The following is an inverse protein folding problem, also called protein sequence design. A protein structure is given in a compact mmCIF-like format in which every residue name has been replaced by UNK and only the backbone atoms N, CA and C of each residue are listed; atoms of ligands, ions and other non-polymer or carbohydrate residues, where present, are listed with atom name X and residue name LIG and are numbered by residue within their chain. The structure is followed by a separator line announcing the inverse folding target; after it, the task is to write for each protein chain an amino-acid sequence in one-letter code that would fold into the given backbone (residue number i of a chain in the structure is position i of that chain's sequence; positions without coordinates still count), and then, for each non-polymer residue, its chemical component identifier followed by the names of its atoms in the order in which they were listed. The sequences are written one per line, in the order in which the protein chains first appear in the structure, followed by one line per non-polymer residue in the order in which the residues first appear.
data_IF_494831398194
#
_entry.id   IF_494831398194
#
_cell.length_a   1.000
_cell.length_b   1.000
_cell.length_c   1.000
_cell.angle_alpha   90.00
_cell.angle_beta   90.00
_cell.angle_gamma   90.00
#
_symmetry.space_group_name_H-M   'P 1'
#
loop_
_entity.id
_entity.type
_entity.pdbx_description
1 polymer ?
#
# COMPACT_ATOMS: atom_id res chain seq x y z
N UNK A 1 14.00 -3.77 14.19
CA UNK A 1 14.30 -5.18 15.12
C UNK A 1 15.85 -5.03 16.05
N UNK A 2 17.04 -3.76 15.52
CA UNK A 2 18.21 -3.86 15.95
C UNK A 2 17.72 -2.57 17.26
N UNK A 3 16.62 -1.87 17.11
CA UNK A 3 16.10 -1.05 18.06
C UNK A 3 15.25 -1.73 19.37
N UNK A 4 14.96 -2.87 18.99
CA UNK A 4 13.77 -3.32 19.49
C UNK A 4 14.89 -4.19 20.64
N UNK A 5 16.23 -4.98 20.01
CA UNK A 5 17.39 -5.43 21.14
C UNK A 5 17.74 -4.91 21.72
N UNK A 6 18.32 -3.27 21.40
CA UNK A 6 18.66 -2.24 21.99
C UNK A 6 18.13 -2.05 23.44
N UNK A 7 16.59 -2.28 23.36
CA UNK A 7 15.86 -1.75 24.00
C UNK A 7 15.22 -2.43 25.35
N UNK A 8 15.76 -3.49 24.79
CA UNK A 8 15.26 -5.19 25.36
C UNK A 8 14.19 -5.52 25.12
N UNK A 9 13.39 -5.45 24.17
CA UNK A 9 12.33 -5.46 23.77
C UNK A 9 11.88 -6.22 22.87
N UNK A 10 10.91 -7.64 22.73
CA UNK A 10 10.53 -8.16 21.37
C UNK A 10 9.95 -7.35 20.64
N UNK A 11 10.56 -7.59 19.46
CA UNK A 11 10.30 -7.32 18.19
C UNK A 11 10.22 -8.04 16.82
N UNK A 12 9.31 -7.97 15.90
CA UNK A 12 8.75 -9.02 15.11
C UNK A 12 8.78 -8.31 14.15
N UNK A 13 9.58 -8.48 12.03
CA UNK A 13 9.32 -8.05 11.30
C UNK A 13 8.23 -9.00 10.45
N UNK A 14 7.14 -7.81 9.66
CA UNK A 14 6.79 -8.85 8.75
C UNK A 14 6.71 -8.43 7.31
N UNK A 15 7.20 -9.27 6.39
CA UNK A 15 7.71 -8.66 5.28
C UNK A 15 6.85 -9.69 4.28
N UNK A 16 6.42 -8.97 3.17
CA UNK A 16 5.55 -9.64 1.98
C UNK A 16 6.84 -9.46 0.81
N UNK A 17 6.82 -10.47 -0.08
CA UNK A 17 7.22 -10.35 -1.06
C UNK A 17 6.22 -8.81 -2.15
N UNK A 18 6.81 -8.22 -2.76
CA UNK A 18 5.83 -7.38 -3.91
C UNK A 18 6.73 -7.05 -4.99
N UNK A 19 5.88 -6.92 -6.09
CA UNK A 19 6.24 -6.41 -7.25
C UNK A 19 7.47 -5.03 -7.17
N UNK A 20 8.71 -4.77 -7.80
CA UNK A 20 9.92 -3.77 -7.56
C UNK A 20 9.56 -2.50 -8.32
N UNK A 21 8.43 -2.03 -8.65
CA UNK A 21 8.04 -1.95 -9.66
C UNK A 21 7.51 -0.16 -9.22
N UNK A 22 7.30 1.06 -9.57
CA UNK A 22 6.83 2.61 -8.95
C UNK A 22 5.65 2.34 -9.38
N UNK A 23 5.07 1.90 -10.73
CA UNK A 23 3.39 1.45 -11.09
C UNK A 23 2.59 0.04 -9.83
N UNK A 24 3.22 -0.40 -9.27
CA UNK A 24 2.66 -1.47 -8.34
C UNK A 24 2.11 -0.84 -6.52
N UNK A 25 1.39 -0.80 -6.98
CA UNK A 25 1.02 -0.61 -5.28
C UNK A 25 0.48 -1.46 -3.95
N UNK A 26 0.90 -2.23 -4.17
CA UNK A 26 1.13 -3.80 -3.31
C UNK A 26 0.09 -4.07 -2.64
N UNK A 27 -1.29 -3.76 -3.08
CA UNK A 27 -2.49 -4.15 -1.80
C UNK A 27 -2.54 -5.32 -1.56
N UNK A 28 -2.14 -6.32 -2.59
CA UNK A 28 -2.21 -7.58 -1.85
C UNK A 28 -1.18 -8.03 -1.03
N UNK A 29 -0.35 -7.55 -1.05
CA UNK A 29 0.63 -7.82 -0.35
C UNK A 29 0.47 -7.29 0.83
N UNK A 30 -0.01 -5.85 0.92
CA UNK A 30 -0.48 -5.02 2.32
C UNK A 30 -1.30 -5.82 3.15
N UNK A 31 -2.43 -6.33 2.24
CA UNK A 31 -3.56 -7.39 3.12
C UNK A 31 -2.99 -8.82 3.40
N UNK A 32 -1.58 -9.05 2.89
CA UNK A 32 -1.25 -10.32 3.79
C UNK A 32 -0.52 -10.37 4.70
N UNK A 33 0.18 -9.16 4.82
CA UNK A 33 0.83 -8.61 6.09
C UNK A 33 -0.48 -8.41 7.34
N UNK A 34 -1.14 -7.73 7.05
CA UNK A 34 -2.39 -7.56 7.75
C UNK A 34 -3.09 -8.56 8.18
N UNK A 35 -2.94 -9.61 7.84
CA UNK A 35 -3.79 -10.99 8.20
C UNK A 35 -3.02 -11.42 8.58
N UNK A 36 -1.81 -11.86 8.39
CA UNK A 36 -0.81 -12.10 9.54
C UNK A 36 -0.45 -11.32 10.78
N UNK A 37 -0.49 -10.28 10.62
CA UNK A 37 -0.57 -9.65 11.94
C UNK A 37 -1.59 -9.60 12.95
N UNK A 38 -2.82 -9.88 12.38
CA UNK A 38 -3.98 -10.42 13.02
C UNK A 38 -4.17 -11.46 13.66
N UNK A 39 -3.27 -12.68 12.92
CA UNK A 39 -3.04 -14.11 13.29
C UNK A 39 -2.45 -13.82 14.70
N UNK A 40 -1.37 -13.07 14.98
CA UNK A 40 -0.13 -13.16 15.44
C UNK A 40 -0.62 -12.28 17.25
N UNK A 41 -1.25 -11.42 16.74
CA UNK A 41 -1.74 -10.23 17.81
C UNK A 41 -2.90 -10.61 18.36
N UNK A 42 -4.29 -10.76 17.80
CA UNK A 42 -5.25 -11.21 17.82
C UNK A 42 -6.02 -9.87 17.59
N UNK A 43 -5.37 -9.14 17.02
CA UNK A 43 -6.28 -7.50 17.23
C UNK A 43 -7.29 -8.19 16.32
N UNK A 44 -8.51 -7.01 16.10
CA UNK A 44 -9.29 -7.04 15.23
C UNK A 44 -9.17 -5.94 14.33
N UNK A 45 -8.47 -6.16 12.80
CA UNK A 45 -8.09 -5.15 11.84
C UNK A 45 -9.51 -5.34 10.83
N UNK A 46 -10.11 -4.03 10.33
CA UNK A 46 -10.54 -4.00 9.52
C UNK A 46 -10.30 -3.96 8.29
N UNK A 47 -10.52 -4.93 7.08
CA UNK A 47 -9.50 -4.27 5.81
C UNK A 47 -10.60 -4.12 4.36
N UNK A 48 -12.17 -3.83 5.09
CA UNK A 48 -13.22 -3.77 3.75
C UNK A 48 -12.95 -2.38 3.48
N UNK A 49 -12.23 -1.63 3.86
CA UNK A 49 -11.51 -0.24 3.01
C UNK A 49 -10.72 -0.73 1.81
N UNK A 50 -9.61 -1.68 2.32
CA UNK A 50 -8.57 -2.07 1.64
C UNK A 50 -9.16 -2.63 0.14
N UNK A 51 -10.09 -3.72 0.99
CA UNK A 51 -10.80 -4.46 -0.12
C UNK A 51 -11.60 -3.70 -1.10
N UNK A 52 -12.14 -2.83 -1.22
CA UNK A 52 -12.86 -1.66 -1.78
C UNK A 52 -11.79 -1.12 -2.71
N UNK A 53 -10.80 -0.21 -2.30
CA UNK A 53 -9.90 0.19 -2.83
C UNK A 53 -8.93 -0.35 -3.94
N UNK A 54 -8.64 -2.04 -3.62
CA UNK A 54 -8.28 -3.02 -4.57
C UNK A 54 -8.97 -3.08 -5.44
N UNK A 55 -10.27 -3.11 -4.91
CA UNK A 55 -10.91 -3.77 -6.33
C UNK A 55 -11.51 -2.62 -7.27
N UNK A 56 -11.84 -1.13 -6.89
CA UNK A 56 -11.53 0.21 -7.84
C UNK A 56 -10.03 -0.01 -8.67
N UNK A 57 -9.21 -0.36 -7.97
CA UNK A 57 -7.77 -0.35 -8.75
C UNK A 57 -8.16 -1.12 -9.74
N UNK A 58 -7.92 -2.49 -9.66
CA UNK A 58 -7.79 -3.37 -10.73
C UNK A 58 -9.39 -3.24 -11.94
N UNK A 59 -10.26 -2.68 -11.53
CA UNK A 59 -11.18 -2.69 -12.42
C UNK A 59 -10.44 -1.26 -13.03
N UNK A 60 -10.27 -0.08 -12.59
CA UNK A 60 -9.45 1.22 -13.42
C UNK A 60 -8.64 0.53 -14.35
N UNK A 61 -7.46 -0.38 -14.36
CA UNK A 61 -6.33 -0.97 -14.77
C UNK A 61 -6.97 -2.05 -15.99
N UNK A 62 -7.44 -2.80 -15.38
CA UNK A 62 -8.86 -3.45 -16.90
C UNK A 62 -9.61 -2.64 -17.75
N UNK A 63 -9.99 -1.73 -17.46
CA UNK A 63 -10.38 -0.61 -18.59
C UNK A 63 -9.06 0.09 -19.72
N UNK A 64 -8.27 0.77 -18.56
CA UNK A 64 -7.10 1.13 -19.16
C UNK A 64 -6.29 0.08 -20.42
N UNK A 65 -6.05 -1.30 -19.92
CA UNK A 65 -5.54 -2.38 -20.50
C UNK A 65 -6.40 -3.11 -22.04
N UNK A 66 -7.76 -2.72 -21.81
CA UNK A 66 -8.93 -3.10 -23.31
C UNK A 66 -9.00 -2.37 -24.12
N UNK A 67 -8.93 -0.69 -23.47
CA UNK A 67 -9.03 0.91 -24.12
C UNK A 67 -8.04 0.85 -24.86
N UNK A 68 -6.78 0.59 -24.97
CA UNK A 68 -5.35 0.48 -26.18
C UNK A 68 -4.91 2.13 -26.04
N UNK A 69 -5.59 2.98 -25.91
CA UNK A 69 -5.05 4.64 -25.87
C UNK A 69 -6.33 4.80 -25.80
N UNK A 70 -6.89 5.68 -24.37
CA UNK A 70 -7.53 7.14 -24.24
C UNK A 70 -7.37 7.92 -23.35
N UNK A 71 -7.27 9.41 -23.46
CA UNK A 71 -6.25 10.36 -23.03
C UNK A 71 -6.62 10.40 -21.14
N UNK A 72 -7.95 9.74 -21.02
CA UNK A 72 -8.78 10.00 -19.41
C UNK A 72 -7.66 9.67 -18.63
N UNK A 73 -6.32 8.89 -18.65
CA UNK A 73 -5.30 8.95 -17.72
C UNK A 73 -4.48 10.60 -17.04
N UNK A 74 -5.11 11.31 -17.79
CA UNK A 74 -4.83 12.93 -16.91
C UNK A 74 -5.36 12.86 -15.63
N UNK A 75 -6.55 12.41 -15.57
CA UNK A 75 -7.39 12.65 -13.93
C UNK A 75 -7.05 11.90 -13.02
N UNK A 76 -6.83 10.43 -13.56
CA UNK A 76 -6.30 9.30 -12.83
C UNK A 76 -4.89 9.43 -12.33
N UNK A 77 -3.96 9.73 -13.09
CA UNK A 77 -2.96 10.21 -12.85
C UNK A 77 -2.74 11.48 -11.82
N UNK A 78 -3.57 12.51 -12.02
CA UNK A 78 -3.48 13.87 -11.35
C UNK A 78 -4.36 13.45 -9.96
N UNK A 79 -5.20 12.43 -9.82
CA UNK A 79 -5.73 12.01 -8.49
C UNK A 79 -4.69 11.26 -7.63
N UNK A 80 -3.93 10.50 -8.00
CA UNK A 80 -3.04 9.49 -7.83
C UNK A 80 -1.33 10.89 -7.12
N UNK A 81 -1.19 11.89 -8.18
CA UNK A 81 -0.51 12.21 -7.77
C UNK A 81 -0.67 13.28 -6.38
N UNK A 82 -1.79 13.72 -6.71
CA UNK A 82 -2.46 14.53 -5.53
C UNK A 82 -2.43 13.72 -4.20
N UNK A 83 -3.15 12.59 -4.43
CA UNK A 83 -2.42 11.48 -3.09
C UNK A 83 -1.29 11.38 -2.23
N UNK A 84 -0.63 11.86 -3.35
CA UNK A 84 1.19 11.17 -3.26
C UNK A 84 1.63 12.75 -2.93
N UNK A 85 1.15 13.44 -2.89
CA UNK A 85 1.58 15.41 -2.56
C UNK A 85 1.10 15.34 -1.13
N UNK A 86 -0.30 15.22 -0.68
CA UNK A 86 -1.14 15.35 0.28
C UNK A 86 -0.33 13.89 1.68
N UNK A 87 0.35 12.94 1.24
CA UNK A 87 1.18 11.58 1.77
C UNK A 87 2.65 12.74 2.12
N UNK A 88 3.13 13.56 0.91
CA UNK A 88 4.38 14.03 1.04
C UNK A 88 3.84 14.98 1.77
N UNK A 89 3.16 16.43 2.01
CA UNK A 89 3.27 17.38 2.59
C UNK A 89 2.55 17.47 4.27
N UNK A 90 2.73 15.66 4.64
CA UNK A 90 3.00 15.80 5.92
C UNK A 90 4.62 16.18 6.20
N UNK A 91 5.01 16.78 7.05
CA UNK A 91 5.96 17.08 7.34
C UNK A 91 6.92 16.41 7.89
N UNK A 92 6.43 14.91 8.78
CA UNK A 92 6.98 14.40 9.57
C UNK A 92 6.82 12.62 8.97
N UNK A 93 7.34 12.77 7.84
CA UNK A 93 7.92 11.24 7.52
C UNK A 93 9.04 11.63 6.48
N UNK A 94 10.43 11.56 7.09
CA UNK A 94 11.35 11.33 6.33
C UNK A 94 11.78 10.21 5.75
N UNK A 95 11.05 9.40 4.63
CA UNK A 95 12.11 8.92 3.66
C UNK A 95 13.17 8.47 3.86
N UNK A 96 13.59 7.82 4.77
CA UNK A 96 14.98 6.94 4.48
C UNK A 96 14.99 5.37 3.76
N UNK A 97 14.66 5.48 2.48
CA UNK A 97 14.82 4.53 2.03
C UNK A 97 15.33 4.75 0.21
#
# INVERSE_FOLDING_TARGET
MGLARLRNMGGIALLSETYGHPSHLGFKEAKSVLTQLKKITGMEVDLSELDKESAEYEKTQSKIKQDGNNPDELQGITKLKKLKTQFTEKPDVHYIG
#
